data_IF_093692977428
#
_entry.id   IF_093692977428
#
_cell.length_a   1.000
_cell.length_b   1.000
_cell.length_c   1.000
_cell.angle_alpha   90.00
_cell.angle_beta   90.00
_cell.angle_gamma   90.00
#
_symmetry.space_group_name_H-M   'P 1'
#
loop_
_entity.id
_entity.type
_entity.pdbx_description
1 polymer ?
#
# COMPACT_ATOMS: atom_id res chain seq x y z
N UNK A 1 -52.88 -19.21 -35.80
CA UNK A 1 -52.62 -17.83 -35.19
C UNK A 1 -51.46 -18.39 -34.26
N UNK A 2 -49.99 -18.87 -35.34
CA UNK A 2 -48.82 -19.04 -34.45
C UNK A 2 -48.52 -17.72 -33.32
N UNK A 3 -47.89 -18.20 -32.10
CA UNK A 3 -47.93 -17.52 -31.35
C UNK A 3 -45.90 -17.27 -31.14
N UNK A 4 -45.18 -16.10 -31.62
CA UNK A 4 -44.32 -15.61 -31.83
C UNK A 4 -43.63 -15.00 -30.91
N UNK A 5 -43.81 -15.77 -29.59
CA UNK A 5 -43.64 -14.94 -28.21
C UNK A 5 -42.13 -15.29 -27.72
N UNK A 6 -41.29 -14.46 -27.85
CA UNK A 6 -39.67 -14.47 -27.18
C UNK A 6 -39.92 -15.13 -25.95
N UNK A 7 -39.28 -16.53 -25.91
CA UNK A 7 -38.98 -16.91 -24.56
C UNK A 7 -38.23 -16.32 -23.80
N UNK A 8 -38.20 -15.73 -22.37
CA UNK A 8 -37.55 -15.32 -21.64
C UNK A 8 -36.40 -15.40 -21.52
N UNK A 9 -35.27 -15.28 -21.31
CA UNK A 9 -33.86 -16.42 -20.85
C UNK A 9 -34.03 -16.09 -19.51
N UNK A 10 -34.50 -17.61 -19.45
CA UNK A 10 -34.25 -17.72 -17.81
C UNK A 10 -33.09 -18.54 -17.31
N UNK A 11 -32.09 -18.68 -18.38
CA UNK A 11 -31.01 -19.22 -17.86
C UNK A 11 -29.68 -17.53 -16.85
N UNK A 12 -29.86 -17.94 -15.89
CA UNK A 12 -29.23 -17.25 -14.77
C UNK A 12 -27.78 -17.41 -16.09
N UNK A 13 -27.09 -15.98 -16.15
CA UNK A 13 -26.06 -15.80 -16.96
C UNK A 13 -24.58 -15.50 -15.80
N UNK A 14 -23.62 -15.83 -16.46
CA UNK A 14 -22.43 -16.11 -15.41
C UNK A 14 -22.22 -14.95 -14.61
N UNK A 15 -22.75 -14.01 -14.88
CA UNK A 15 -22.48 -12.52 -14.13
C UNK A 15 -23.81 -11.33 -13.55
N UNK A 16 -24.54 -12.63 -13.62
CA UNK A 16 -26.13 -11.91 -13.40
C UNK A 16 -26.09 -11.44 -11.71
N UNK A 17 -25.12 -11.90 -10.77
CA UNK A 17 -24.29 -11.36 -9.44
C UNK A 17 -24.32 -9.66 -9.72
N UNK A 18 -23.25 -9.58 -10.50
CA UNK A 18 -23.11 -8.55 -10.59
C UNK A 18 -24.43 -6.85 -10.80
N UNK A 19 -25.13 -7.48 -10.92
CA UNK A 19 -26.56 -6.75 -10.23
C UNK A 19 -26.58 -6.12 -9.27
N UNK A 20 -26.59 -7.39 -7.98
CA UNK A 20 -26.97 -7.30 -6.76
C UNK A 20 -25.48 -6.64 -6.25
N UNK A 21 -24.50 -6.16 -6.89
CA UNK A 21 -23.34 -5.73 -6.04
C UNK A 21 -23.56 -4.20 -5.69
N UNK A 22 -23.38 -4.00 -3.91
CA UNK A 22 -24.27 -3.10 -3.50
C UNK A 22 -23.19 -1.32 -3.67
N UNK A 23 -21.42 -2.19 -3.94
CA UNK A 23 -20.93 -0.52 -4.97
C UNK A 23 -21.40 -0.17 -5.89
N UNK A 24 -22.40 -0.67 -6.78
CA UNK A 24 -22.88 -0.51 -7.98
C UNK A 24 -23.32 1.32 -8.08
N UNK A 25 -24.22 1.53 -6.94
CA UNK A 25 -24.84 2.54 -6.67
C UNK A 25 -23.87 3.90 -6.34
N UNK A 26 -22.84 3.54 -5.83
CA UNK A 26 -21.78 4.37 -4.74
C UNK A 26 -21.11 5.24 -6.14
N UNK A 27 -19.89 6.09 -5.44
CA UNK A 27 -19.29 7.00 -6.66
C UNK A 27 -17.96 5.78 -6.78
N UNK A 28 -17.82 6.20 -7.93
CA UNK A 28 -16.48 5.62 -8.61
C UNK A 28 -15.23 5.69 -7.88
N UNK A 29 -15.23 7.08 -7.31
CA UNK A 29 -13.74 7.81 -6.38
C UNK A 29 -13.40 7.26 -5.53
N UNK A 30 -14.72 6.39 -4.46
CA UNK A 30 -14.71 6.11 -3.28
C UNK A 30 -13.87 4.71 -3.45
N UNK A 31 -13.78 4.35 -4.43
CA UNK A 31 -13.47 2.98 -4.69
C UNK A 31 -11.80 3.08 -5.28
N UNK A 32 -11.49 4.37 -5.83
CA UNK A 32 -9.86 4.46 -6.74
C UNK A 32 -9.35 5.24 -5.77
N UNK A 33 -9.76 6.03 -4.68
CA UNK A 33 -8.62 6.88 -3.90
C UNK A 33 -8.46 6.49 -2.49
N UNK A 34 -7.27 6.49 -2.40
CA UNK A 34 -6.64 6.29 -0.91
C UNK A 34 -7.37 6.65 0.33
N UNK A 35 -7.84 7.77 -0.13
CA UNK A 35 -8.85 8.71 1.18
C UNK A 35 -9.88 8.01 1.40
N UNK A 36 -10.45 7.69 0.31
CA UNK A 36 -11.66 6.68 0.96
C UNK A 36 -11.76 5.11 0.77
N UNK A 37 -10.15 4.79 1.40
CA UNK A 37 -10.15 2.99 1.08
C UNK A 37 -11.38 2.28 2.29
N UNK A 38 -10.86 2.85 3.24
CA UNK A 38 -11.93 3.02 4.91
C UNK A 38 -13.62 2.42 4.19
N UNK A 39 -13.78 3.54 3.39
CA UNK A 39 -15.28 3.40 3.40
C UNK A 39 -15.54 2.76 2.17
N UNK A 40 -14.43 2.26 1.05
CA UNK A 40 -15.26 1.23 0.19
C UNK A 40 -15.07 0.20 0.70
N UNK A 41 -13.79 0.00 1.96
CA UNK A 41 -13.95 -1.59 2.59
C UNK A 41 -15.23 -1.66 3.39
N UNK A 42 -15.73 -1.04 4.11
CA UNK A 42 -16.77 -1.29 4.92
C UNK A 42 -18.43 -1.17 3.75
N UNK A 43 -18.33 -0.67 2.53
CA UNK A 43 -19.34 -1.03 1.45
C UNK A 43 -18.89 -2.52 1.35
N UNK A 44 -17.88 -3.13 0.75
CA UNK A 44 -17.58 -4.44 0.23
C UNK A 44 -17.85 -5.44 1.04
N UNK A 45 -17.68 -4.66 2.97
CA UNK A 45 -17.44 -5.98 3.67
C UNK A 45 -18.60 -6.38 4.15
N UNK A 46 -19.19 -5.25 4.62
CA UNK A 46 -20.61 -5.35 5.08
C UNK A 46 -21.91 -5.05 4.55
N UNK A 47 -22.34 -4.56 3.37
CA UNK A 47 -23.08 -4.20 3.12
C UNK A 47 -22.73 -5.04 1.65
N UNK A 48 -22.03 -5.31 0.83
CA UNK A 48 -22.20 -6.03 -0.40
C UNK A 48 -22.56 -7.15 -0.83
N UNK A 49 -23.79 -7.78 -0.84
CA UNK A 49 -24.38 -9.12 -0.48
C UNK A 49 -23.39 -10.24 -1.58
N UNK A 50 -22.63 -10.30 -2.51
CA UNK A 50 -21.91 -10.41 -3.53
C UNK A 50 -20.49 -10.56 -3.31
N UNK A 51 -20.11 -10.00 -2.50
CA UNK A 51 -18.56 -9.80 -1.98
C UNK A 51 -18.05 -11.30 -2.65
N UNK A 52 -18.29 -12.68 -2.16
CA UNK A 52 -17.31 -13.54 -2.52
C UNK A 52 -17.26 -14.25 -4.13
N UNK A 53 -18.30 -14.35 -4.92
CA UNK A 53 -18.11 -13.93 -5.99
C UNK A 53 -17.81 -12.75 -6.93
N UNK A 54 -17.73 -11.72 -6.28
CA UNK A 54 -16.37 -10.43 -6.94
C UNK A 54 -15.31 -11.10 -6.46
N UNK A 55 -15.01 -11.27 -5.47
CA UNK A 55 -13.64 -11.58 -5.18
C UNK A 55 -13.14 -12.95 -6.10
N UNK A 56 -13.64 -13.91 -6.07
CA UNK A 56 -13.45 -14.96 -7.25
C UNK A 56 -13.36 -14.97 -8.26
N UNK A 57 -14.09 -13.71 -9.07
CA UNK A 57 -13.83 -13.28 -10.07
C UNK A 57 -12.99 -12.63 -10.50
N UNK A 58 -12.18 -11.55 -9.22
CA UNK A 58 -11.38 -10.69 -9.66
C UNK A 58 -10.10 -11.10 -9.39
N UNK A 59 -9.71 -12.52 -8.36
CA UNK A 59 -8.98 -13.61 -8.95
C UNK A 59 -8.56 -14.44 -9.74
N UNK A 60 -9.78 -14.44 -10.39
CA UNK A 60 -9.44 -14.88 -12.22
C UNK A 60 -8.82 -14.17 -12.76
N UNK A 61 -9.13 -12.77 -12.88
CA UNK A 61 -8.95 -11.75 -13.64
C UNK A 61 -7.15 -11.40 -13.10
N UNK A 62 -7.50 -10.95 -12.12
CA UNK A 62 -5.88 -10.26 -11.89
C UNK A 62 -4.00 -11.32 -11.09
N UNK A 63 -5.00 -12.68 -11.65
CA UNK A 63 -4.03 -14.04 -11.62
C UNK A 63 -3.04 -13.61 -12.14
N UNK A 64 -1.41 -13.46 -11.58
CA UNK A 64 -0.07 -13.32 -12.15
C UNK A 64 0.12 -12.01 -12.36
N UNK A 65 -0.61 -11.27 -12.20
CA UNK A 65 -0.55 -9.55 -12.47
C UNK A 65 -0.08 -8.90 -11.53
N UNK A 66 1.05 -8.13 -11.82
CA UNK A 66 2.08 -7.12 -11.23
C UNK A 66 1.37 -6.16 -10.42
N UNK A 67 1.77 -5.68 -9.50
CA UNK A 67 1.36 -4.78 -8.34
C UNK A 67 0.78 -3.65 -8.92
N UNK A 68 1.29 -3.38 -9.81
CA UNK A 68 1.14 -1.94 -10.86
C UNK A 68 0.07 -1.69 -11.52
N UNK A 69 -0.68 -3.06 -11.82
CA UNK A 69 -1.75 -2.93 -13.27
C UNK A 69 -2.90 -3.40 -11.77
N UNK A 70 -2.79 -3.41 -10.54
CA UNK A 70 -4.18 -3.53 -9.80
C UNK A 70 -4.20 -2.14 -9.06
N UNK A 71 -5.37 -1.28 -9.24
CA UNK A 71 -5.61 -0.34 -8.37
C UNK A 71 -7.21 -0.30 -7.42
N UNK A 72 -7.17 0.57 -6.43
CA UNK A 72 -8.60 0.76 -5.80
C UNK A 72 -8.50 -0.86 -4.66
N UNK A 73 -9.84 -0.39 -4.09
CA UNK A 73 -11.03 -1.34 -3.80
C UNK A 73 -10.93 -2.24 -4.12
N UNK A 74 -11.13 -3.48 -4.16
CA UNK A 74 -12.05 -4.27 -4.53
C UNK A 74 -12.43 -6.17 -3.94
N UNK A 75 -13.55 -6.02 -3.25
CA UNK A 75 -14.13 -7.44 -2.23
C UNK A 75 -13.22 -7.02 -0.86
N UNK A 76 -13.45 -5.74 -0.85
CA UNK A 76 -13.02 -5.15 0.43
C UNK A 76 -11.50 -5.26 0.90
N UNK A 77 -10.66 -5.56 -0.66
CA UNK A 77 -9.12 -6.17 -0.84
C UNK A 77 -8.38 -4.63 -1.02
N UNK A 78 -7.23 -3.85 -0.87
CA UNK A 78 -6.62 -2.75 -1.68
C UNK A 78 -5.94 -3.43 -2.56
N UNK A 79 -5.45 -2.86 -4.00
CA UNK A 79 -4.46 -3.60 -4.44
C UNK A 79 -3.05 -4.04 -3.83
N UNK A 80 -2.60 -3.63 -2.98
CA UNK A 80 -1.41 -4.01 -2.22
C UNK A 80 -1.85 -5.33 -1.77
N UNK A 81 -2.83 -5.53 -1.47
CA UNK A 81 -3.28 -6.64 -0.06
C UNK A 81 -3.64 -8.04 -1.25
N UNK A 82 -4.18 -7.45 -2.27
CA UNK A 82 -4.95 -8.53 -3.20
C UNK A 82 -3.46 -9.04 -4.09
N UNK A 83 -2.15 -8.17 -4.34
CA UNK A 83 -1.00 -8.38 -4.77
C UNK A 83 -0.08 -9.35 -3.81
N UNK A 84 -0.66 -9.22 -2.43
CA UNK A 84 0.26 -10.15 -1.40
C UNK A 84 -0.10 -11.47 -1.19
N UNK A 85 -1.50 -11.87 -1.62
CA UNK A 85 -2.33 -12.91 -1.36
C UNK A 85 -1.82 -13.78 -2.64
N UNK A 86 -2.03 -13.17 -4.03
CA UNK A 86 -1.28 -13.93 -5.04
C UNK A 86 -0.25 -14.53 -5.23
N UNK A 87 -0.02 -15.43 -4.99
CA UNK A 87 1.09 -16.52 -5.25
C UNK A 87 1.80 -16.67 -6.01
N UNK A 88 1.00 -16.45 -7.14
CA UNK A 88 1.53 -16.25 -8.88
C UNK A 88 1.92 -14.61 -9.39
N UNK A 89 1.86 -13.72 -8.10
CA UNK A 89 2.39 -12.67 -8.87
C UNK A 89 3.79 -12.17 -8.86
N UNK A 90 4.61 -11.36 -9.84
CA UNK A 90 5.69 -11.47 -9.70
C UNK A 90 6.41 -10.34 -8.82
N UNK A 91 7.40 -11.00 -8.08
CA UNK A 91 8.09 -10.02 -7.17
C UNK A 91 6.87 -10.47 -5.59
N UNK A 92 6.37 -11.69 -5.58
CA UNK A 92 5.88 -12.20 -4.51
C UNK A 92 6.67 -12.53 -3.60
N UNK A 93 7.68 -13.25 -3.99
CA UNK A 93 8.35 -13.74 -3.15
C UNK A 93 9.53 -12.84 -2.44
N UNK A 94 9.74 -12.10 -2.62
CA UNK A 94 10.39 -10.62 -1.90
C UNK A 94 9.97 -9.98 -0.96
N UNK A 95 8.85 -10.01 -0.80
CA UNK A 95 8.01 -9.65 0.67
C UNK A 95 7.83 -10.73 1.38
N UNK A 96 8.13 -10.65 3.01
CA UNK A 96 7.19 -11.36 3.68
C UNK A 96 6.05 -12.19 3.43
N UNK A 97 6.02 -12.95 3.10
CA UNK A 97 4.91 -14.11 2.62
C UNK A 97 3.90 -13.70 4.14
N UNK A 98 2.86 -13.01 3.63
CA UNK A 98 2.10 -13.53 4.53
C UNK A 98 2.03 -15.21 5.15
N UNK A 99 2.87 -15.54 5.82
CA UNK A 99 3.04 -16.96 6.56
C UNK A 99 1.98 -16.98 7.06
N UNK A 100 0.47 -17.60 6.79
CA UNK A 100 -0.57 -18.26 6.89
C UNK A 100 -0.23 -19.37 7.57
N UNK A 101 0.31 -19.63 8.79
CA UNK A 101 0.80 -20.63 9.30
C UNK A 101 -0.41 -21.76 9.56
N UNK A 102 -0.14 -23.09 9.52
CA UNK A 102 -1.43 -24.13 8.99
C UNK A 102 -2.15 -24.03 10.61
N UNK A 103 -1.32 -23.43 11.46
CA UNK A 103 -1.90 -23.01 12.59
C UNK A 103 -3.02 -21.44 12.46
N UNK A 104 -4.46 -21.22 12.44
CA UNK A 104 -4.72 -20.41 12.27
C UNK A 104 -4.71 -19.61 12.72
N UNK A 105 -4.08 -18.02 12.71
CA UNK A 105 -3.84 -17.11 13.64
C UNK A 105 -5.18 -16.42 14.66
N UNK A 106 -4.78 -16.14 15.85
CA UNK A 106 -6.43 -15.81 16.44
C UNK A 106 -7.02 -14.91 16.13
N UNK A 107 -7.97 -14.83 15.69
CA UNK A 107 -9.22 -13.52 15.58
C UNK A 107 -8.77 -12.46 16.44
N UNK A 108 -8.88 -11.05 15.39
CA UNK A 108 -8.61 -10.09 16.22
C UNK A 108 -6.98 -9.33 15.56
N UNK A 109 -6.49 -10.55 14.69
CA UNK A 109 -5.34 -10.02 14.16
C UNK A 109 -5.52 -9.40 12.53
N UNK A 110 -4.60 -8.43 12.26
CA UNK A 110 -4.79 -7.95 10.39
C UNK A 110 -4.75 -9.47 9.67
N UNK A 111 -3.92 -9.93 10.15
CA UNK A 111 -3.23 -11.24 9.25
C UNK A 111 -4.78 -12.05 9.29
N UNK A 112 -5.47 -12.39 10.38
CA UNK A 112 -6.47 -12.88 10.37
C UNK A 112 -7.69 -12.34 9.55
N UNK A 113 -8.03 -11.24 9.85
CA UNK A 113 -8.78 -10.38 9.04
C UNK A 113 -8.83 -11.02 7.29
N UNK A 114 -7.29 -10.07 6.79
CA UNK A 114 -7.09 -10.48 5.60
C UNK A 114 -7.17 -11.82 5.23
N UNK A 115 -6.97 -13.19 6.18
CA UNK A 115 -7.38 -14.76 5.77
C UNK A 115 -8.51 -14.65 5.21
N UNK A 116 -9.64 -13.94 6.31
CA UNK A 116 -11.38 -14.40 6.62
C UNK A 116 -11.78 -13.50 4.74
N UNK A 117 -10.84 -12.68 4.35
CA UNK A 117 -11.41 -11.48 3.24
C UNK A 117 -10.84 -12.81 2.38
N UNK A 118 -9.79 -12.60 2.60
CA UNK A 118 -9.15 -13.95 1.13
C UNK A 118 -9.89 -15.28 0.38
N UNK A 119 -10.20 -16.08 1.91
CA UNK A 119 -11.12 -17.12 1.64
C UNK A 119 -12.63 -16.61 1.12
N UNK A 120 -13.21 -15.59 1.54
CA UNK A 120 -14.03 -15.56 1.25
C UNK A 120 -15.02 -15.97 2.89
N UNK A 121 -14.37 -15.69 3.74
CA UNK A 121 -15.29 -16.39 5.27
C UNK A 121 -15.92 -15.13 5.87
N UNK A 122 -17.08 -15.09 6.45
CA UNK A 122 -17.43 -14.60 7.63
C UNK A 122 -16.95 -14.27 8.44
N UNK A 123 -16.16 -12.53 8.39
CA UNK A 123 -15.36 -12.12 9.26
C UNK A 123 -16.09 -11.63 10.71
N UNK A 124 -15.07 -12.35 11.51
CA UNK A 124 -15.55 -12.44 13.17
C UNK A 124 -15.71 -10.94 13.50
N UNK A 125 -16.15 -10.18 15.01
CA UNK A 125 -16.24 -9.18 15.18
C UNK A 125 -15.28 -8.59 15.32
N UNK A 126 -14.39 -9.30 16.30
CA UNK A 126 -12.78 -9.51 16.82
C UNK A 126 -12.36 -9.04 15.91
N UNK A 127 -12.10 -9.45 14.55
CA UNK A 127 -11.58 -9.32 13.36
C UNK A 127 -11.51 -8.21 13.00
N UNK A 128 -13.01 -7.88 12.62
CA UNK A 128 -13.24 -6.57 12.31
C UNK A 128 -12.95 -4.77 13.38
N UNK A 129 -13.25 -5.62 14.62
CA UNK A 129 -13.02 -4.13 15.39
C UNK A 129 -11.33 -4.13 15.54
N UNK A 130 -10.56 -4.81 15.69
CA UNK A 130 -9.22 -4.63 15.47
C UNK A 130 -8.59 -3.46 14.10
N UNK A 131 -9.27 -4.37 13.45
CA UNK A 131 -9.45 -3.59 12.28
C UNK A 131 -9.29 -1.63 11.98
N UNK A 132 -10.67 -1.85 12.29
CA UNK A 132 -11.28 -0.02 13.36
C UNK A 132 -10.41 0.64 14.52
N UNK A 133 -9.97 -0.27 14.93
CA UNK A 133 -8.84 0.16 16.19
C UNK A 133 -7.90 0.63 15.39
N UNK A 134 -7.31 -0.02 14.58
CA UNK A 134 -6.07 0.45 13.68
C UNK A 134 -6.28 1.58 12.92
N UNK A 135 -7.10 1.24 12.36
CA UNK A 135 -7.67 2.82 11.58
C UNK A 135 -7.91 4.09 12.37
N UNK A 136 -8.05 3.67 13.65
CA UNK A 136 -8.63 5.26 14.63
C UNK A 136 -6.96 5.32 14.82
N UNK A 137 -5.77 4.47 14.96
CA UNK A 137 -4.71 4.68 15.59
C UNK A 137 -3.89 5.72 14.64
N UNK A 138 -4.05 4.94 13.31
CA UNK A 138 -3.11 5.47 12.11
C UNK A 138 -3.53 6.92 12.12
N UNK A 139 -5.08 7.08 11.60
CA UNK A 139 -5.82 8.52 11.67
C UNK A 139 -4.71 9.40 12.85
N UNK A 140 -5.02 8.96 14.02
CA UNK A 140 -4.10 10.09 15.13
C UNK A 140 -3.08 10.04 15.01
N UNK A 141 -2.26 9.20 14.82
CA UNK A 141 -0.78 9.42 14.13
C UNK A 141 -0.71 10.41 13.64
N UNK A 142 -1.38 10.41 12.19
CA UNK A 142 -0.72 11.14 10.64
C UNK A 142 -1.24 12.84 11.30
N UNK A 143 -2.57 12.65 11.94
CA UNK A 143 -2.81 14.17 12.52
C UNK A 143 -2.10 15.01 13.61
N UNK A 144 -1.41 13.98 14.85
CA UNK A 144 -0.08 14.48 15.65
C UNK A 144 1.34 14.49 15.12
N UNK A 145 1.28 14.41 13.50
CA UNK A 145 2.73 14.39 13.12
C UNK A 145 2.69 15.97 13.04
N UNK A 146 4.42 16.77 13.19
CA UNK A 146 4.10 17.73 13.73
C UNK A 146 3.90 18.71 12.38
N UNK A 147 3.05 19.50 12.45
CA UNK A 147 2.24 20.23 11.31
C UNK A 147 3.72 21.23 11.07
N UNK A 148 4.08 20.42 9.42
CA UNK A 148 5.46 21.27 8.69
C UNK A 148 4.08 22.56 8.51
N UNK A 149 5.13 23.61 9.00
CA UNK A 149 4.78 24.95 9.01
C UNK A 149 3.82 25.03 7.59
N UNK A 150 3.01 25.38 7.64
CA UNK A 150 2.20 25.56 6.43
C UNK A 150 2.84 27.23 6.20
N UNK A 151 4.01 27.23 4.83
CA UNK A 151 4.17 28.26 4.45
C UNK A 151 3.50 29.68 4.53
N UNK A 152 3.60 30.48 5.29
CA UNK A 152 2.65 31.63 5.94
C UNK A 152 2.63 32.14 4.38
N UNK A 153 1.80 32.48 3.84
CA UNK A 153 1.44 32.78 1.94
C UNK A 153 1.40 34.53 2.49
N UNK A 154 2.49 34.80 2.44
CA UNK A 154 2.44 36.64 2.16
C UNK A 154 1.65 36.38 0.96
N UNK A 155 0.87 37.75 1.11
CA UNK A 155 -0.03 37.93 -0.24
C UNK A 155 0.33 37.77 -1.69
N UNK A 156 0.60 37.24 -2.46
CA UNK A 156 1.22 37.40 -3.81
C UNK A 156 0.87 38.12 -4.53
N UNK A 157 1.64 38.95 -5.20
CA UNK A 157 1.09 39.68 -6.49
C UNK A 157 0.79 38.85 -7.47
N UNK A 158 -0.33 39.68 -8.24
CA UNK A 158 -0.78 38.90 -9.30
C UNK A 158 -0.64 38.25 -10.56
N UNK A 159 -0.37 36.85 -10.65
CA UNK A 159 0.33 36.25 -11.95
C UNK A 159 0.37 36.84 -13.42
N UNK A 160 1.60 36.84 -14.25
CA UNK A 160 1.37 36.91 -15.53
C UNK A 160 0.36 35.67 -16.14
N UNK A 161 0.09 35.58 -16.80
CA UNK A 161 -0.55 34.13 -17.28
C UNK A 161 0.40 33.37 -18.47
N UNK A 162 1.36 32.59 -17.58
CA UNK A 162 1.74 31.42 -18.61
C UNK A 162 1.73 29.62 -17.96
N UNK A 163 0.91 28.84 -18.03
CA UNK A 163 0.54 27.68 -17.68
C UNK A 163 1.82 26.83 -18.55
N UNK A 164 2.74 26.32 -18.08
CA UNK A 164 3.41 25.32 -18.20
C UNK A 164 3.69 24.70 -17.25
N UNK A 165 2.69 23.78 -16.51
CA UNK A 165 2.89 22.77 -15.68
C UNK A 165 4.16 22.05 -15.33
N UNK A 166 4.83 22.63 -15.43
CA UNK A 166 6.68 22.01 -15.36
C UNK A 166 6.20 20.82 -14.64
N UNK A 167 6.33 19.37 -14.86
CA UNK A 167 6.32 17.86 -14.26
C UNK A 167 8.63 18.21 -13.89
N UNK A 168 8.54 18.93 -12.63
CA UNK A 168 10.32 18.97 -12.08
C UNK A 168 9.89 17.42 -11.56
N UNK A 169 10.71 16.51 -12.18
CA UNK A 169 10.71 15.27 -11.90
C UNK A 169 12.10 15.34 -10.72
N UNK A 170 11.66 15.12 -9.44
CA UNK A 170 12.00 15.22 -8.61
C UNK A 170 13.80 14.93 -8.68
N UNK A 171 14.65 16.27 -8.67
CA UNK A 171 16.30 15.88 -8.81
C UNK A 171 16.55 14.94 -8.23
N UNK A 172 17.71 14.21 -8.25
CA UNK A 172 18.17 13.67 -7.21
C UNK A 172 18.59 14.13 -6.00
N UNK A 173 18.56 14.22 -4.67
CA UNK A 173 19.19 15.50 -3.51
C UNK A 173 20.65 15.14 -4.21
N UNK A 174 21.54 16.20 -3.85
CA UNK A 174 22.60 16.49 -4.22
C UNK A 174 23.47 15.68 -3.48
N UNK A 175 24.59 15.14 -3.54
CA UNK A 175 25.57 14.38 -3.13
C UNK A 175 25.77 15.03 -1.32
N UNK A 176 25.21 14.47 -0.49
CA UNK A 176 25.69 14.76 1.06
C UNK A 176 24.40 15.68 1.48
N UNK A 177 23.24 15.78 0.93
CA UNK A 177 22.26 16.43 1.53
C UNK A 177 21.24 15.49 2.84
N UNK A 178 21.42 14.31 2.38
CA UNK A 178 20.44 13.56 3.42
C UNK A 178 21.10 13.59 4.99
N UNK A 179 20.10 13.42 5.44
CA UNK A 179 20.77 14.06 7.36
C UNK A 179 21.52 12.58 7.99
N UNK A 180 20.96 11.18 6.86
CA UNK A 180 21.98 10.27 7.25
C UNK A 180 23.65 10.50 6.39
N UNK A 181 23.66 10.78 5.14
CA UNK A 181 25.03 10.99 4.51
C UNK A 181 25.90 11.88 5.37
N UNK A 182 25.41 12.83 5.99
CA UNK A 182 25.93 14.10 6.62
C UNK A 182 26.61 13.39 8.03
N UNK A 183 25.28 12.33 9.00
CA UNK A 183 25.92 11.85 9.92
C UNK A 183 27.14 10.94 9.75
N UNK A 184 26.80 10.21 8.55
CA UNK A 184 28.38 9.14 8.10
C UNK A 184 29.19 9.79 7.68
N UNK A 185 29.21 10.93 7.21
CA UNK A 185 31.03 12.20 7.33
C UNK A 185 31.05 12.21 8.04
N UNK A 186 30.35 12.73 9.09
CA UNK A 186 30.73 13.26 10.60
C UNK A 186 31.72 12.10 11.24
N UNK A 187 30.77 11.26 11.66
CA UNK A 187 31.72 9.86 11.96
C UNK A 187 32.80 8.89 11.77
N UNK A 188 32.54 9.23 10.24
CA UNK A 188 34.03 8.88 9.37
C UNK A 188 35.18 10.07 9.57
N UNK A 189 34.89 11.75 9.37
CA UNK A 189 35.79 12.50 9.90
C UNK A 189 36.42 12.62 11.44
N UNK A 190 35.37 11.94 12.01
CA UNK A 190 36.35 11.62 13.52
C UNK A 190 36.76 10.39 13.66
N UNK A 191 37.40 9.62 12.76
CA UNK A 191 38.74 8.22 12.77
C UNK A 191 37.36 7.28 12.89
N UNK A 192 36.11 7.06 13.02
CA UNK A 192 35.50 5.52 13.05
C UNK A 192 35.64 4.77 12.03
N UNK A 193 35.97 2.93 12.10
CA UNK A 193 35.57 2.74 11.01
C UNK A 193 34.38 2.36 11.05
N UNK A 194 34.22 1.59 9.58
CA UNK A 194 32.47 1.46 9.11
C UNK A 194 32.09 0.45 9.78
N UNK A 195 32.55 -0.48 10.43
CA UNK A 195 32.11 -1.37 11.60
C UNK A 195 31.48 -0.30 12.35
N UNK A 196 32.11 0.48 13.29
CA UNK A 196 31.69 0.83 14.33
C UNK A 196 30.86 2.31 13.97
N UNK A 197 30.58 2.71 12.70
CA UNK A 197 29.54 4.15 12.10
C UNK A 197 28.24 3.01 12.21
N UNK A 198 28.69 1.72 11.70
CA UNK A 198 27.30 0.69 11.22
C UNK A 198 26.66 0.29 12.40
N UNK A 199 27.33 -0.02 13.97
CA UNK A 199 27.05 -0.15 15.31
C UNK A 199 25.80 1.56 15.60
N UNK A 200 26.72 2.57 15.47
CA UNK A 200 26.47 3.92 16.08
C UNK A 200 25.23 4.10 15.30
N UNK A 201 24.62 3.76 14.30
CA UNK A 201 23.53 4.54 13.68
C UNK A 201 22.80 3.17 13.46
N UNK A 202 22.83 2.04 14.07
CA UNK A 202 22.30 0.87 13.54
C UNK A 202 21.70 0.66 12.42
N UNK A 203 22.76 0.32 11.75
CA UNK A 203 22.49 0.08 10.04
C UNK A 203 23.78 -1.12 9.57
N UNK A 204 23.51 -1.44 8.33
CA UNK A 204 24.44 -2.49 8.25
C UNK A 204 25.86 -2.13 7.27
N UNK A 205 27.07 -2.71 7.35
CA UNK A 205 27.71 -2.44 7.29
C UNK A 205 28.03 -1.76 5.56
N UNK A 206 27.50 -2.77 4.67
CA UNK A 206 27.60 -2.63 3.11
C UNK A 206 26.47 -1.53 2.80
N UNK A 207 25.70 -1.14 3.83
CA UNK A 207 24.90 0.44 3.80
C UNK A 207 25.71 1.45 3.98
N UNK A 208 26.90 1.55 4.86
CA UNK A 208 27.96 2.72 5.02
C UNK A 208 28.57 2.57 4.24
N UNK A 209 28.98 1.56 3.61
CA UNK A 209 30.34 1.66 2.63
C UNK A 209 29.41 1.76 0.96
N UNK A 210 28.23 1.98 0.86
CA UNK A 210 27.29 2.68 -0.46
C UNK A 210 27.36 4.68 -0.46
N UNK A 211 26.95 4.59 1.19
CA UNK A 211 26.92 6.13 1.38
C UNK A 211 28.03 6.47 1.56
N UNK A 212 29.24 5.64 1.61
CA UNK A 212 30.84 6.50 1.95
C UNK A 212 30.91 6.53 0.03
N UNK A 213 30.79 5.41 -0.60
CA UNK A 213 31.34 5.28 -2.00
C UNK A 213 30.67 6.22 -2.80
N UNK A 214 29.20 7.29 -2.82
CA UNK A 214 28.29 8.00 -2.74
C UNK A 214 28.95 9.53 -2.44
N UNK A 215 29.68 9.56 -1.09
CA UNK A 215 30.66 11.10 -1.06
C UNK A 215 31.56 10.91 -1.60
N UNK A 216 32.41 9.75 -1.95
CA UNK A 216 33.81 10.43 -2.44
C UNK A 216 34.66 9.99 -1.36
N UNK A 217 34.11 9.20 -0.35
CA UNK A 217 35.07 9.17 0.66
C UNK A 217 35.90 7.99 0.96
N UNK A 218 37.70 7.82 0.82
CA UNK A 218 38.43 6.98 0.58
C UNK A 218 37.97 5.70 1.62
N UNK A 219 38.22 4.72 1.76
CA UNK A 219 38.20 3.40 2.22
C UNK A 219 39.19 4.17 3.81
N UNK A 220 38.28 3.55 4.94
CA UNK A 220 39.01 3.44 6.16
C UNK A 220 40.35 2.62 6.55
N UNK A 221 41.60 3.65 6.50
CA UNK A 221 42.65 2.54 6.05
C UNK A 221 43.41 2.35 7.26
N UNK A 222 42.06 2.73 8.62
CA UNK A 222 42.00 2.22 10.32
C UNK A 222 42.09 0.77 10.42
N UNK A 223 41.67 -0.58 9.74
CA UNK A 223 41.65 -1.75 9.96
C UNK A 223 42.51 -2.59 9.90
N UNK A 224 43.88 -1.29 9.82
CA UNK A 224 45.34 -2.66 9.97
C UNK A 224 45.77 -2.69 10.81
N UNK A 225 45.44 -2.44 11.94
CA UNK A 225 46.23 -2.42 13.18
C UNK A 225 45.79 -3.10 14.13
#
# INVERSE_FOLDING_TARGET
MAYTGAVPDTRAHRHDWMEAMACRNEKPETFSETKHEHEARIICVVRCPVRTQCLAHVQGLERGVSKDRRDGVVAGLTAHERWRMDATAPGHSTHPALVFTDVPPKCGTQNALLRHLWHGDRVDPDCWSAEVRRDRLNRATTETGPAEPQPEIAPAPEPPADTTKNQRAKQPPAKGDTPHERRVYRLWAAGFSDLQIARRMAVSVPQVQRVRERLGLLPNLHAAS
#
